data_IF_534136294058
#
_entry.id   IF_534136294058
#
_cell.length_a   1.000
_cell.length_b   1.000
_cell.length_c   1.000
_cell.angle_alpha   90.00
_cell.angle_beta   90.00
_cell.angle_gamma   90.00
#
_symmetry.space_group_name_H-M   'P 1'
#
loop_
_entity.id
_entity.type
_entity.pdbx_description
1 polymer ?
#
# COMPACT_ATOMS: atom_id res chain seq x y z
N UNK A 1 3.58 27.02 -12.83
CA UNK A 1 2.88 26.84 -13.83
C UNK A 1 3.47 25.64 -15.26
N UNK A 2 3.11 24.51 -14.98
CA UNK A 2 3.56 23.77 -15.96
C UNK A 2 3.49 23.74 -17.51
N UNK A 3 3.79 23.78 -18.83
CA UNK A 3 3.88 23.91 -20.17
C UNK A 3 2.71 22.65 -20.18
N UNK A 4 1.35 22.79 -21.42
CA UNK A 4 0.80 22.02 -21.78
C UNK A 4 1.23 20.86 -22.62
N UNK A 5 2.69 21.25 -23.05
CA UNK A 5 3.08 20.26 -23.75
C UNK A 5 4.14 19.21 -22.63
N UNK A 6 4.61 19.47 -21.68
CA UNK A 6 5.08 18.30 -20.68
C UNK A 6 3.96 18.15 -20.08
N UNK A 7 2.65 18.15 -20.20
CA UNK A 7 1.85 17.59 -19.29
C UNK A 7 1.69 16.15 -20.78
N UNK A 8 1.36 16.55 -21.65
CA UNK A 8 1.06 15.69 -22.76
C UNK A 8 1.97 14.76 -22.46
N UNK A 9 3.45 15.19 -23.00
CA UNK A 9 4.72 13.97 -22.95
C UNK A 9 4.46 13.03 -21.76
N UNK A 10 4.50 13.16 -20.30
CA UNK A 10 4.21 12.49 -19.06
C UNK A 10 2.86 11.85 -19.35
N UNK A 11 1.55 12.02 -19.67
CA UNK A 11 0.65 11.04 -20.15
C UNK A 11 0.83 10.24 -21.09
N UNK A 12 1.40 10.36 -21.92
CA UNK A 12 1.89 9.62 -23.24
C UNK A 12 2.93 8.24 -22.26
N UNK A 13 3.78 8.79 -22.25
CA UNK A 13 4.86 8.09 -21.51
C UNK A 13 4.37 6.77 -20.12
N UNK A 14 2.80 7.29 -19.43
CA UNK A 14 2.15 6.60 -18.54
C UNK A 14 2.01 5.66 -19.22
N UNK A 15 1.10 6.24 -20.59
CA UNK A 15 0.29 5.12 -21.42
C UNK A 15 1.05 4.18 -21.72
N UNK A 16 2.35 4.10 -21.76
CA UNK A 16 3.55 3.40 -23.08
C UNK A 16 3.57 2.73 -21.71
N UNK A 17 4.04 2.90 -20.24
CA UNK A 17 4.08 2.21 -19.27
C UNK A 17 3.16 1.00 -18.89
N UNK A 18 2.13 1.89 -19.04
CA UNK A 18 0.68 0.85 -18.41
C UNK A 18 1.12 -0.39 -19.95
N UNK A 19 0.55 0.10 -20.87
CA UNK A 19 0.66 -0.82 -22.03
C UNK A 19 1.98 -1.97 -21.54
N UNK A 20 3.04 -1.92 -21.56
CA UNK A 20 4.14 -2.81 -21.01
C UNK A 20 3.81 -3.49 -19.80
N UNK A 21 3.35 -2.83 -19.16
CA UNK A 21 2.29 -3.51 -17.80
C UNK A 21 1.30 -4.60 -17.71
N UNK A 22 0.44 -4.15 -18.82
CA UNK A 22 -0.71 -4.90 -19.00
C UNK A 22 -0.16 -6.33 -20.11
N UNK A 23 1.04 -6.12 -20.80
CA UNK A 23 2.12 -7.54 -21.09
C UNK A 23 3.13 -7.95 -20.79
N UNK A 24 2.99 -7.97 -19.10
CA UNK A 24 4.05 -7.97 -18.77
C UNK A 24 5.63 -8.06 -18.65
N UNK A 25 5.89 -6.81 -19.72
CA UNK A 25 6.96 -6.47 -20.27
C UNK A 25 7.91 -5.67 -19.36
N UNK A 26 8.54 -5.94 -18.26
CA UNK A 26 9.01 -5.66 -17.23
C UNK A 26 10.20 -5.02 -17.53
N UNK A 27 10.84 -5.60 -18.49
CA UNK A 27 12.13 -4.70 -18.82
C UNK A 27 11.84 -4.22 -19.87
N UNK A 28 10.97 -3.53 -20.69
CA UNK A 28 10.86 -2.00 -21.46
C UNK A 28 10.24 -1.28 -20.06
N UNK A 29 9.70 -1.60 -19.40
CA UNK A 29 8.88 -0.99 -18.20
C UNK A 29 10.11 -0.50 -17.42
N UNK A 30 11.48 -0.96 -17.09
CA UNK A 30 12.57 -0.89 -16.36
C UNK A 30 12.95 0.51 -17.21
N UNK A 31 13.07 -0.08 -18.43
CA UNK A 31 14.13 1.11 -19.40
C UNK A 31 13.33 2.07 -19.38
N UNK A 32 11.95 1.98 -19.60
CA UNK A 32 11.19 3.70 -19.45
C UNK A 32 11.16 4.22 -18.48
N UNK A 33 11.18 3.47 -16.99
CA UNK A 33 11.39 4.20 -15.81
C UNK A 33 12.52 4.53 -15.35
N UNK A 34 13.85 4.02 -15.81
CA UNK A 34 14.99 4.13 -15.67
C UNK A 34 15.60 5.91 -16.57
N UNK A 35 14.88 5.92 -18.16
CA UNK A 35 15.27 7.13 -18.73
C UNK A 35 14.55 8.40 -17.76
N UNK A 36 13.61 8.09 -17.31
CA UNK A 36 12.65 9.04 -16.45
C UNK A 36 13.29 9.61 -15.25
N UNK A 37 13.75 8.73 -14.72
CA UNK A 37 14.91 9.02 -13.51
C UNK A 37 16.20 9.90 -14.19
N UNK A 38 16.83 9.56 -15.32
CA UNK A 38 18.08 10.62 -15.65
C UNK A 38 17.46 11.89 -16.16
N UNK A 39 16.53 12.34 -16.20
CA UNK A 39 15.57 13.33 -17.18
C UNK A 39 14.39 13.87 -16.00
N UNK A 40 14.63 14.30 -14.65
CA UNK A 40 13.43 14.83 -14.34
C UNK A 40 12.56 15.72 -14.92
N UNK A 41 12.90 16.73 -16.13
CA UNK A 41 12.43 17.73 -16.42
C UNK A 41 11.18 17.46 -17.29
N UNK A 42 11.89 16.25 -17.82
CA UNK A 42 10.42 15.64 -18.89
C UNK A 42 9.51 14.64 -18.46
N UNK A 43 9.63 15.03 -17.33
CA UNK A 43 8.34 13.84 -16.15
C UNK A 43 7.43 14.87 -15.34
N UNK A 44 6.65 15.86 -15.63
CA UNK A 44 5.79 16.44 -14.54
C UNK A 44 4.48 15.70 -14.25
N UNK A 45 4.42 14.23 -14.08
CA UNK A 45 3.86 13.66 -13.25
C UNK A 45 4.65 12.34 -12.59
N UNK A 46 5.70 12.98 -12.00
CA UNK A 46 6.93 12.32 -11.68
C UNK A 46 6.39 11.22 -10.40
N UNK A 47 5.43 11.56 -9.64
CA UNK A 47 4.52 11.19 -8.01
C UNK A 47 3.86 9.77 -8.66
N UNK A 48 3.09 9.83 -9.66
CA UNK A 48 2.57 8.57 -10.30
C UNK A 48 3.62 7.53 -10.55
N UNK A 49 4.73 8.01 -11.42
CA UNK A 49 5.75 6.60 -12.00
C UNK A 49 6.42 6.36 -11.01
N UNK A 50 7.27 7.18 -10.00
CA UNK A 50 7.96 6.94 -8.85
C UNK A 50 7.22 5.87 -8.07
N UNK A 51 5.91 6.22 -7.80
CA UNK A 51 4.81 4.83 -7.25
C UNK A 51 5.13 3.75 -7.72
N UNK A 52 4.56 3.54 -9.18
CA UNK A 52 4.86 2.46 -9.97
C UNK A 52 6.35 1.63 -9.65
N UNK A 53 7.37 2.82 -9.98
CA UNK A 53 8.64 2.01 -9.89
C UNK A 53 8.92 1.53 -8.56
N UNK A 54 8.30 2.03 -7.32
CA UNK A 54 8.70 1.71 -5.99
C UNK A 54 8.03 0.82 -6.05
N UNK A 55 6.28 0.18 -6.28
CA UNK A 55 5.68 -1.00 -6.57
C UNK A 55 6.34 -2.17 -6.74
N UNK A 56 6.84 -1.65 -8.16
CA UNK A 56 7.64 -2.94 -9.16
C UNK A 56 9.09 -3.62 -8.57
N UNK A 57 9.41 -2.74 -7.86
CA UNK A 57 10.36 -2.87 -6.89
C UNK A 57 10.53 -3.67 -6.16
N UNK A 58 9.44 -3.20 -5.09
CA UNK A 58 9.18 -3.83 -3.55
C UNK A 58 8.09 -5.47 -4.36
N UNK A 59 7.81 -5.82 -5.21
CA UNK A 59 6.94 -7.02 -5.77
C UNK A 59 8.27 -7.88 -6.48
N UNK A 60 9.68 -7.15 -6.48
CA UNK A 60 10.82 -7.61 -7.25
C UNK A 60 10.32 -8.09 -9.12
N UNK A 61 9.54 -7.32 -9.38
CA UNK A 61 9.46 -7.54 -11.07
C UNK A 61 10.82 -6.83 -11.76
N UNK A 62 11.81 -6.91 -11.26
CA UNK A 62 12.72 -6.17 -11.73
C UNK A 62 14.01 -7.59 -11.39
N UNK A 63 14.21 -8.31 -11.42
CA UNK A 63 14.89 -9.77 -10.98
C UNK A 63 14.99 -9.81 -9.61
N UNK A 64 13.74 -9.41 -8.65
CA UNK A 64 14.29 -10.24 -7.06
C UNK A 64 13.65 -9.30 -6.82
N UNK A 65 13.23 -9.07 -5.06
CA UNK A 65 12.75 -8.16 -4.23
C UNK A 65 14.13 -7.41 -3.93
N UNK A 66 14.02 -6.26 -4.63
CA UNK A 66 14.98 -4.96 -3.90
C UNK A 66 14.31 -3.96 -2.53
N UNK A 67 14.31 -4.25 -1.05
CA UNK A 67 13.72 -3.57 -0.26
C UNK A 67 14.25 -2.25 -0.04
N UNK A 68 15.28 -2.66 -0.20
CA UNK A 68 16.17 -0.83 -0.10
C UNK A 68 16.18 -0.57 -0.98
N UNK A 69 15.80 -0.78 -2.45
CA UNK A 69 15.66 0.31 -3.32
C UNK A 69 13.97 0.73 -3.53
N UNK A 70 13.34 0.02 -3.12
CA UNK A 70 11.75 0.35 -2.48
C UNK A 70 11.48 1.10 -1.79
N UNK A 71 12.41 0.89 -0.66
CA UNK A 71 12.17 1.84 0.65
C UNK A 71 12.76 2.93 0.39
N UNK A 72 13.51 3.26 -0.28
CA UNK A 72 14.32 4.59 -0.85
C UNK A 72 13.25 5.12 -1.82
N UNK A 73 12.80 5.12 -2.55
CA UNK A 73 11.31 4.95 -3.66
C UNK A 73 10.03 5.70 -2.70
N UNK A 74 9.76 5.10 -1.82
CA UNK A 74 8.63 5.38 -0.88
C UNK A 74 8.92 6.35 0.24
N UNK A 75 10.36 5.91 0.60
CA UNK A 75 10.71 7.48 1.57
C UNK A 75 10.31 8.81 0.26
N UNK A 76 11.25 9.10 -0.54
CA UNK A 76 10.54 10.26 -1.35
C UNK A 76 9.43 10.89 -1.47
N UNK A 77 8.57 9.83 -2.19
CA UNK A 77 7.10 9.73 -2.47
C UNK A 77 6.23 10.10 -0.60
N UNK A 78 7.35 9.82 0.24
CA UNK A 78 6.15 9.98 1.49
C UNK A 78 6.18 11.76 2.15
N UNK A 79 7.44 12.37 1.20
CA UNK A 79 7.68 13.47 2.13
C UNK A 79 7.21 14.62 0.86
N UNK A 80 6.62 13.82 -0.34
CA UNK A 80 6.55 15.03 -1.38
C UNK A 80 4.31 15.23 -1.10
N UNK A 81 4.08 16.67 -0.58
CA UNK A 81 2.53 16.53 -0.63
C UNK A 81 2.13 16.25 -2.05
N UNK A 82 0.53 15.22 -2.18
CA UNK A 82 0.44 15.23 -3.54
C UNK A 82 -0.95 13.90 -3.05
N UNK A 83 -1.13 13.62 -4.28
CA UNK A 83 -2.26 11.83 -4.62
C UNK A 83 -1.57 11.28 -3.68
N UNK A 84 -0.22 10.68 -4.34
CA UNK A 84 0.46 9.63 -3.86
C UNK A 84 0.90 9.56 -2.68
N UNK A 85 1.05 10.67 -1.62
CA UNK A 85 1.53 10.80 -0.27
C UNK A 85 1.06 9.86 0.91
N UNK A 86 -0.30 9.55 0.82
CA UNK A 86 -0.37 8.65 1.59
C UNK A 86 -0.05 6.55 0.86
N UNK A 87 -0.28 6.64 -0.48
CA UNK A 87 0.57 5.54 -0.70
C UNK A 87 2.30 5.23 -1.06
N UNK A 88 2.83 6.27 -0.10
CA UNK A 88 4.04 6.66 -0.14
C UNK A 88 4.43 6.22 1.70
N UNK A 89 3.63 6.53 2.35
CA UNK A 89 3.89 6.65 3.43
C UNK A 89 3.68 4.98 4.01
N UNK A 90 2.58 4.61 3.83
CA UNK A 90 2.20 2.94 3.80
C UNK A 90 3.29 2.39 2.95
N UNK A 91 3.60 2.26 1.80
CA UNK A 91 4.69 1.86 1.52
C UNK A 91 6.17 1.82 1.82
N UNK A 92 6.54 3.23 2.23
CA UNK A 92 7.86 2.89 3.37
C UNK A 92 7.52 1.89 4.79
N UNK A 93 5.79 2.12 5.12
CA UNK A 93 5.90 1.46 6.14
C UNK A 93 5.94 -0.36 5.93
N UNK A 94 5.38 -0.45 5.47
CA UNK A 94 5.31 -2.11 4.70
C UNK A 94 6.96 -2.34 4.37
N UNK A 95 7.77 -1.65 4.13
CA UNK A 95 9.42 -1.91 3.95
C UNK A 95 10.02 -2.07 5.22
N UNK A 96 9.83 -1.19 5.94
CA UNK A 96 10.24 -1.24 6.90
C UNK A 96 9.61 -2.47 7.89
N UNK A 97 8.48 -2.53 8.25
CA UNK A 97 8.30 -3.60 8.33
C UNK A 97 8.59 -4.93 8.11
N UNK A 98 9.02 -4.87 6.69
CA UNK A 98 9.72 -6.26 6.41
C UNK A 98 11.05 -6.31 6.61
N UNK A 99 12.21 -5.22 6.90
CA UNK A 99 13.37 -5.41 7.39
C UNK A 99 13.76 -5.79 8.99
N UNK A 100 13.01 -5.39 9.49
CA UNK A 100 12.95 -5.71 11.01
C UNK A 100 11.36 -5.28 11.77
N UNK A 101 10.88 -6.47 11.38
CA UNK A 101 9.41 -6.13 12.74
C UNK A 101 9.15 -5.70 14.07
N UNK A 102 10.22 -5.77 14.60
CA UNK A 102 10.22 -5.33 15.96
C UNK A 102 10.83 -4.22 16.25
N UNK A 103 12.13 -3.63 16.05
CA UNK A 103 12.51 -2.39 15.72
C UNK A 103 11.65 -1.48 15.58
N UNK A 104 11.11 -1.61 14.12
CA UNK A 104 10.61 -0.89 13.01
C UNK A 104 8.97 -0.29 13.59
N UNK A 105 8.31 -1.07 14.26
CA UNK A 105 7.17 -1.23 15.11
C UNK A 105 6.30 0.26 15.30
N UNK A 106 7.34 1.06 16.08
CA UNK A 106 6.68 2.74 16.53
C UNK A 106 6.77 3.09 15.02
N UNK A 107 8.01 3.28 14.54
CA UNK A 107 7.72 4.41 12.88
C UNK A 107 6.37 3.66 12.06
N UNK A 108 6.81 2.62 12.03
CA UNK A 108 5.63 2.06 11.51
C UNK A 108 4.34 2.27 11.85
N UNK A 109 3.89 2.67 12.71
CA UNK A 109 2.59 2.96 13.30
C UNK A 109 2.55 4.44 13.23
N UNK A 110 3.17 4.90 13.11
CA UNK A 110 3.77 6.34 13.03
C UNK A 110 3.19 6.91 11.57
N UNK A 111 3.93 6.50 10.43
CA UNK A 111 3.48 6.32 9.54
C UNK A 111 2.00 6.35 8.71
N UNK A 112 1.90 4.94 9.49
CA UNK A 112 0.02 4.77 8.80
C UNK A 112 -0.89 5.24 10.11
N UNK A 113 -0.75 6.43 11.08
CA UNK A 113 -1.23 7.22 11.54
C UNK A 113 -1.49 8.51 10.53
N UNK A 114 -0.20 8.59 10.43
CA UNK A 114 -0.12 9.76 9.02
C UNK A 114 -0.74 9.95 7.94
N UNK A 115 -0.42 8.47 7.32
CA UNK A 115 -1.14 8.00 6.33
C UNK A 115 -3.04 8.02 6.51
N UNK A 116 -3.23 7.55 7.64
CA UNK A 116 -4.99 7.64 8.09
C UNK A 116 -5.32 9.16 7.80
N UNK A 117 -4.48 10.27 8.69
CA UNK A 117 -4.87 11.19 8.72
C UNK A 117 -4.58 12.06 7.21
N UNK A 118 -3.83 11.83 5.98
CA UNK A 118 -3.93 12.17 4.49
C UNK A 118 -5.25 11.95 4.28
N UNK A 119 -5.98 10.89 4.32
CA UNK A 119 -7.27 10.56 3.24
C UNK A 119 -7.99 9.01 3.83
N UNK A 120 -7.77 8.95 4.97
CA UNK A 120 -8.20 7.87 5.80
C UNK A 120 -7.93 6.31 5.20
N UNK A 121 -6.95 6.27 4.62
CA UNK A 121 -6.35 4.95 4.27
C UNK A 121 -6.31 3.45 4.66
N UNK A 122 -7.59 3.03 4.18
CA UNK A 122 -7.82 1.25 4.64
C UNK A 122 -6.69 0.72 4.82
N UNK A 123 -5.43 0.22 3.85
CA UNK A 123 -4.56 -0.51 4.31
C UNK A 123 -3.63 0.26 5.12
N UNK A 124 -3.40 1.65 5.45
CA UNK A 124 -2.68 1.73 7.11
C UNK A 124 -3.39 1.41 8.05
N UNK A 125 -4.99 0.94 8.11
CA UNK A 125 -5.47 0.77 9.26
C UNK A 125 -5.28 -1.03 9.70
N UNK A 126 -5.42 -1.64 8.38
CA UNK A 126 -4.56 -2.91 7.95
C UNK A 126 -3.64 -3.28 8.81
N UNK A 127 -2.38 -2.20 8.37
CA UNK A 127 -1.19 -2.20 8.67
C UNK A 127 -0.58 -2.11 10.15
N UNK A 128 -1.42 -1.12 10.83
CA UNK A 128 -1.84 -0.90 12.18
C UNK A 128 -2.05 -2.21 12.97
N UNK A 129 -3.41 -2.85 12.73
CA UNK A 129 -3.76 -3.66 13.47
C UNK A 129 -3.04 -5.10 13.84
N UNK A 130 -1.84 -5.23 12.02
CA UNK A 130 -0.95 -6.26 12.22
C UNK A 130 0.32 -5.75 13.20
N UNK A 131 0.25 -5.05 13.03
CA UNK A 131 1.58 -4.29 14.14
C UNK A 131 1.42 -4.30 15.40
N UNK A 132 0.55 -3.89 15.77
CA UNK A 132 -0.21 -3.96 17.22
C UNK A 132 -0.53 -5.92 17.23
N UNK A 133 -0.82 -6.41 16.79
CA UNK A 133 -1.27 -7.44 17.20
C UNK A 133 0.04 -8.56 17.08
N UNK A 134 0.80 -8.32 16.42
CA UNK A 134 1.89 -9.51 16.43
C UNK A 134 3.07 -9.26 16.70
N UNK A 135 3.24 -7.70 16.56
CA UNK A 135 4.31 -7.50 17.11
C UNK A 135 4.58 -6.49 18.95
N UNK A 136 3.35 -6.02 18.88
CA UNK A 136 2.94 -5.43 20.32
C UNK A 136 2.29 -6.41 21.50
N UNK A 137 1.34 -7.25 21.17
CA UNK A 137 0.40 -8.24 21.60
C UNK A 137 -0.69 -7.13 21.96
N UNK A 138 -0.98 -6.13 21.73
CA UNK A 138 -2.70 -5.59 21.67
C UNK A 138 -3.08 -5.52 20.65
N UNK A 139 -3.68 -7.11 21.27
CA UNK A 139 -4.88 -7.68 20.41
C UNK A 139 -6.24 -6.40 20.25
N UNK A 140 -6.55 -5.46 21.54
CA UNK A 140 -7.57 -4.67 21.38
C UNK A 140 -7.40 -3.38 20.54
N UNK A 141 -6.17 -2.85 20.54
CA UNK A 141 -6.03 -2.02 19.58
C UNK A 141 -6.50 -2.30 18.34
N UNK A 142 -5.67 -3.85 17.95
CA UNK A 142 -5.83 -4.40 16.73
C UNK A 142 -6.76 -4.32 15.96
N UNK A 143 -8.02 -4.88 16.98
CA UNK A 143 -9.31 -5.03 16.77
C UNK A 143 -9.99 -3.85 16.29
N UNK A 144 -9.73 -2.52 17.07
CA UNK A 144 -10.51 -1.42 16.73
C UNK A 144 -9.68 -1.14 15.71
N UNK A 145 -8.80 -1.48 14.89
CA UNK A 145 -8.00 -0.98 13.45
C UNK A 145 -8.32 -1.54 12.34
N UNK A 146 -9.00 -2.86 13.35
CA UNK A 146 -9.21 -3.87 11.90
C UNK A 146 -11.08 -3.80 11.18
N UNK A 147 -11.74 -3.81 12.62
CA UNK A 147 -13.18 -3.13 12.18
C UNK A 147 -12.95 -1.62 11.66
N UNK A 148 -11.85 -0.53 11.86
CA UNK A 148 -12.29 0.63 10.98
C UNK A 148 -11.93 0.71 9.38
N UNK A 149 -10.61 -0.72 9.32
CA UNK A 149 -10.36 -0.75 7.84
C UNK A 149 -11.50 -1.17 7.18
N UNK A 150 -12.49 -2.27 8.05
CA UNK A 150 -13.92 -2.85 7.25
C UNK A 150 -14.66 -1.63 6.86
N UNK A 151 -14.86 -0.90 7.56
CA UNK A 151 -15.47 0.03 7.67
C UNK A 151 -15.37 1.03 6.95
N UNK A 152 -14.26 1.55 6.44
CA UNK A 152 -13.35 2.18 5.34
C UNK A 152 -13.46 1.39 3.94
N UNK A 153 -14.12 0.27 3.67
CA UNK A 153 -14.06 -0.58 2.74
C UNK A 153 -13.17 -1.65 2.31
N UNK A 154 -12.90 -2.08 3.25
CA UNK A 154 -11.53 -2.72 3.46
C UNK A 154 -11.91 -4.35 3.63
N UNK A 155 -12.43 -5.13 2.85
CA UNK A 155 -13.17 -6.93 3.25
C UNK A 155 -12.28 -7.60 4.18
N UNK A 156 -10.80 -7.03 3.88
CA UNK A 156 -9.74 -8.35 5.01
C UNK A 156 -9.74 -7.42 6.10
N UNK A 157 -10.18 -6.29 6.59
CA UNK A 157 -10.50 -6.21 8.19
C UNK A 157 -10.94 -6.70 8.95
N UNK A 158 -12.48 -7.20 8.64
CA UNK A 158 -13.10 -8.20 9.29
C UNK A 158 -13.02 -9.51 9.41
N UNK A 159 -12.00 -10.24 8.20
CA UNK A 159 -11.31 -11.31 8.31
C UNK A 159 -10.46 -11.43 9.25
N UNK A 160 -9.38 -10.28 9.47
CA UNK A 160 -8.17 -9.98 10.73
C UNK A 160 -8.76 -9.96 11.99
N UNK A 161 -9.93 -9.04 12.01
CA UNK A 161 -10.55 -9.48 13.91
C UNK A 161 -11.18 -10.47 13.47
N UNK A 162 -11.60 -11.27 13.05
CA UNK A 162 -12.32 -13.05 13.20
C UNK A 162 -10.51 -13.12 13.76
N UNK A 163 -9.75 -13.50 13.14
CA UNK A 163 -8.41 -13.70 13.21
C UNK A 163 -7.74 -13.45 15.18
N UNK A 164 -7.84 -12.03 14.74
CA UNK A 164 -7.52 -12.05 16.16
C UNK A 164 -8.51 -12.35 17.14
N UNK A 165 -9.65 -12.36 17.06
CA UNK A 165 -10.46 -13.04 18.10
C UNK A 165 -10.37 -14.42 18.55
N UNK A 166 -9.82 -15.37 17.54
CA UNK A 166 -9.58 -16.75 17.25
C UNK A 166 -8.29 -16.66 18.48
N UNK A 167 -7.07 -15.63 18.24
CA UNK A 167 -5.98 -16.10 19.21
C UNK A 167 -6.18 -15.91 20.26
N UNK A 168 -7.40 -14.94 20.32
CA UNK A 168 -7.80 -14.37 21.73
C UNK A 168 -8.63 -15.62 22.50
N UNK A 169 -8.76 -16.79 21.90
CA UNK A 169 -10.33 -18.03 22.20
C UNK A 169 -11.64 -17.21 22.27
N UNK A 170 -11.55 -16.26 21.79
CA UNK A 170 -13.01 -16.01 21.56
C UNK A 170 -13.87 -16.55 20.39
N UNK A 171 -14.10 -18.15 20.05
CA UNK A 171 -13.96 -18.44 18.92
C UNK A 171 -15.68 -18.64 18.22
N UNK A 172 -17.14 -18.34 19.01
CA UNK A 172 -18.38 -17.14 18.29
C UNK A 172 -17.61 -16.05 18.01
N UNK A 173 -17.24 -14.89 18.54
CA UNK A 173 -16.71 -13.87 17.41
C UNK A 173 -16.28 -13.92 16.36
N UNK A 174 -15.18 -15.12 16.68
CA UNK A 174 -14.61 -15.48 15.30
C UNK A 174 -15.54 -16.21 14.56
N UNK A 175 -16.42 -16.67 14.54
CA UNK A 175 -17.30 -17.39 13.77
C UNK A 175 -18.04 -16.58 13.16
N UNK A 176 -18.73 -16.06 13.81
CA UNK A 176 -19.61 -14.79 13.40
C UNK A 176 -18.73 -13.70 12.36
N UNK A 177 -17.75 -12.92 12.84
CA UNK A 177 -17.02 -12.44 11.87
C UNK A 177 -16.48 -12.72 10.82
N UNK A 178 -16.43 -14.21 10.76
CA UNK A 178 -16.37 -14.98 9.48
C UNK A 178 -17.61 -15.20 8.08
N UNK A 179 -18.66 -15.44 8.91
CA UNK A 179 -20.19 -15.42 8.37
C UNK A 179 -20.50 -14.03 7.98
N UNK A 180 -19.82 -12.95 8.49
CA UNK A 180 -20.39 -11.75 7.93
C UNK A 180 -19.65 -11.60 6.83
N UNK A 181 -18.37 -11.80 7.26
CA UNK A 181 -16.86 -11.13 5.72
C UNK A 181 -17.51 -11.97 4.71
N UNK A 182 -17.71 -13.48 4.77
CA UNK A 182 -18.18 -14.47 3.73
C UNK A 182 -19.63 -13.39 2.95
N UNK A 183 -20.21 -13.24 3.50
CA UNK A 183 -21.35 -12.55 2.88
C UNK A 183 -21.06 -11.64 2.51
N UNK A 184 -20.49 -10.65 3.34
CA UNK A 184 -20.31 -9.37 2.50
C UNK A 184 -19.36 -8.68 1.48
N UNK A 185 -18.21 -9.71 1.79
CA UNK A 185 -17.03 -9.56 0.78
C UNK A 185 -17.50 -9.74 -0.65
N UNK A 186 -18.15 -10.16 -1.72
CA UNK A 186 -18.78 -9.99 -2.99
C UNK A 186 -19.13 -8.38 -3.13
N UNK A 187 -20.20 -8.34 -1.94
CA UNK A 187 -20.55 -7.05 -2.09
C UNK A 187 -19.12 -6.04 -2.24
N UNK A 188 -18.56 -5.64 -1.51
CA UNK A 188 -17.05 -4.80 -1.17
C UNK A 188 -16.02 -5.28 -2.31
N UNK A 189 -16.15 -6.20 -2.81
CA UNK A 189 -15.27 -6.63 -3.94
C UNK A 189 -15.87 -5.83 -5.22
N UNK A 190 -17.25 -5.95 -5.49
CA UNK A 190 -18.20 -5.07 -6.84
C UNK A 190 -17.65 -3.51 -6.47
N UNK A 191 -17.47 -2.81 -5.19
CA UNK A 191 -17.37 -2.00 -4.97
C UNK A 191 -16.11 -0.68 -4.71
N UNK A 192 -15.16 -1.99 -4.22
CA UNK A 192 -13.54 -1.50 -4.12
C UNK A 192 -12.44 -1.98 -4.63
N UNK A 193 -13.19 -2.94 -5.70
CA UNK A 193 -12.14 -3.50 -6.24
C UNK A 193 -10.67 -4.89 -5.55
N UNK A 194 -10.53 -6.04 -6.04
CA UNK A 194 -10.02 -6.87 -5.38
C UNK A 194 -8.32 -6.33 -5.09
N UNK A 195 -8.36 -5.48 -3.74
CA UNK A 195 -7.33 -5.21 -2.99
C UNK A 195 -6.73 -6.69 -2.04
N UNK A 196 -5.95 -6.60 -2.69
CA UNK A 196 -4.69 -7.71 -1.18
C UNK A 196 -5.06 -6.82 0.38
N UNK A 197 -4.74 -7.62 1.13
CA UNK A 197 -4.52 -7.27 2.40
C UNK A 197 -3.10 -5.54 2.96
N UNK A 198 -2.33 -6.11 1.99
CA UNK A 198 -1.35 -5.13 2.00
C UNK A 198 -0.93 -4.86 0.29
N UNK A 199 -1.93 -5.22 -0.60
CA UNK A 199 -1.51 -4.76 -2.07
C UNK A 199 -2.55 -3.65 -2.68
#
# INVERSE_FOLDING_TARGET
MKSTSQLYLAEKKLREIMRCLDKDDFDQVKKLLDRSKSDPSSFPSATGMRYIYARLEEEGAFGGNNNPVALSAFSELSSEEGEFQSEGLIGRARMLYRLSERENANEVLDLCERAVSVDGNAKAMMIMGHVLQNTKNDFSAANRWYLRAFFSGMPWGLRFYASSQAKQRRFFLSSLAHLIAAITSPILLVFFDERGPYK
#
